data_IF_566817819293
#
_entry.id   IF_566817819293
#
_cell.length_a   1.000
_cell.length_b   1.000
_cell.length_c   1.000
_cell.angle_alpha   90.00
_cell.angle_beta   90.00
_cell.angle_gamma   90.00
#
_symmetry.space_group_name_H-M   'P 1'
#
loop_
_entity.id
_entity.type
_entity.pdbx_description
1 polymer ?
#
# COMPACT_ATOMS: atom_id res chain seq x y z
N UNK A 1 4.73 -17.71 3.83
CA UNK A 1 5.31 -16.73 3.65
C UNK A 1 5.89 -16.07 2.60
N UNK A 2 5.35 -15.37 2.09
CA UNK A 2 6.20 -14.60 0.59
C UNK A 2 6.65 -13.40 1.14
N UNK A 3 7.57 -12.60 0.59
CA UNK A 3 8.51 -11.58 0.21
C UNK A 3 8.13 -10.45 -0.79
N UNK A 4 7.78 -9.81 -0.72
CA UNK A 4 7.57 -8.44 -2.02
C UNK A 4 8.86 -6.84 -1.89
N UNK A 5 9.54 -7.04 -2.34
CA UNK A 5 10.43 -5.66 -2.25
C UNK A 5 10.31 -4.96 -3.84
N UNK A 6 9.35 -3.83 -3.46
CA UNK A 6 9.74 -3.30 -5.16
C UNK A 6 10.30 -1.37 -4.70
N UNK A 7 10.85 -1.09 -5.65
CA UNK A 7 11.02 0.41 -5.31
C UNK A 7 11.08 1.18 -6.97
N UNK A 8 10.67 2.47 -7.17
CA UNK A 8 11.09 3.08 -8.13
C UNK A 8 11.59 4.54 -7.88
N UNK A 9 12.38 5.30 -9.15
CA UNK A 9 12.85 6.53 -8.79
C UNK A 9 12.21 6.87 -9.54
N UNK A 10 11.53 8.09 -9.32
CA UNK A 10 10.23 9.15 -9.53
C UNK A 10 10.70 10.91 -9.38
N UNK A 11 10.32 11.57 -10.13
CA UNK A 11 10.39 13.07 -10.08
C UNK A 11 9.65 13.90 -9.10
N UNK A 12 8.65 13.21 -7.98
CA UNK A 12 8.39 13.94 -7.21
C UNK A 12 8.62 13.94 -5.89
N UNK A 13 8.45 14.76 -5.08
CA UNK A 13 9.54 14.55 -3.65
C UNK A 13 8.63 13.66 -2.81
N UNK A 14 10.07 13.42 -1.39
CA UNK A 14 8.75 12.18 -0.11
C UNK A 14 8.05 12.58 0.12
N UNK A 15 7.32 13.93 0.31
CA UNK A 15 6.11 14.52 0.78
C UNK A 15 5.24 14.16 -0.02
N UNK A 16 5.17 14.28 -1.36
CA UNK A 16 4.20 14.29 -2.94
C UNK A 16 3.47 13.00 -2.79
N UNK A 17 4.61 11.85 -2.69
CA UNK A 17 4.91 10.33 -2.61
C UNK A 17 4.03 9.89 -1.17
N UNK A 18 4.37 10.34 -0.37
CA UNK A 18 4.10 9.79 1.03
C UNK A 18 2.68 10.44 0.94
N UNK A 19 2.19 11.59 0.74
CA UNK A 19 0.47 12.31 0.90
C UNK A 19 -0.18 11.08 -0.07
N UNK A 20 0.35 10.36 -1.40
CA UNK A 20 -0.69 9.76 -1.46
C UNK A 20 -0.74 8.22 -1.54
N UNK A 21 0.31 7.91 -0.17
CA UNK A 21 0.32 6.38 0.03
C UNK A 21 -0.43 6.88 1.36
N UNK A 22 -0.69 7.58 2.09
CA UNK A 22 -1.38 8.20 3.56
C UNK A 22 -2.51 8.22 3.17
N UNK A 23 -3.13 8.91 2.23
CA UNK A 23 -4.56 9.50 1.84
C UNK A 23 -5.47 8.05 1.22
N UNK A 24 -5.67 7.18 1.97
CA UNK A 24 -5.98 5.65 1.95
C UNK A 24 -7.85 5.96 1.35
N UNK A 25 -8.32 7.41 1.56
CA UNK A 25 -9.64 7.75 1.01
C UNK A 25 -9.96 7.65 -0.41
N UNK A 26 -9.03 8.26 -0.61
CA UNK A 26 -8.65 8.44 -2.00
C UNK A 26 -8.56 7.00 -3.39
N UNK A 27 -8.28 5.94 -2.37
CA UNK A 27 -7.85 5.02 -3.02
C UNK A 27 -9.04 4.17 -3.98
N UNK A 28 -9.85 4.48 -3.61
CA UNK A 28 -11.42 4.50 -4.66
C UNK A 28 -11.25 4.57 -6.05
N UNK A 29 -10.76 5.97 -6.18
CA UNK A 29 -10.83 7.13 -7.30
C UNK A 29 -9.88 6.70 -7.99
N UNK A 30 -8.55 6.56 -6.94
CA UNK A 30 -7.01 6.48 -7.95
C UNK A 30 -6.92 4.90 -8.77
N UNK A 31 -7.24 4.26 -7.94
CA UNK A 31 -6.64 3.01 -8.06
C UNK A 31 -7.74 1.46 -8.94
N UNK A 32 -7.79 0.84 -9.92
CA UNK A 32 -9.39 0.01 -10.01
C UNK A 32 -9.02 -0.91 -9.46
N UNK A 33 -7.93 -1.31 -8.90
CA UNK A 33 -8.25 -2.71 -7.72
C UNK A 33 -8.56 -2.30 -6.58
N UNK A 34 -9.16 -1.49 -6.26
CA UNK A 34 -9.27 -0.37 -4.71
C UNK A 34 -11.17 -0.34 -4.87
N UNK A 35 -12.00 -1.22 -4.32
CA UNK A 35 -13.17 -0.88 -4.98
C UNK A 35 -13.53 0.42 -3.42
N UNK A 36 -13.25 0.08 -2.25
CA UNK A 36 -13.43 0.95 -1.42
C UNK A 36 -12.55 1.32 -0.19
N UNK A 37 -12.06 2.61 0.92
CA UNK A 37 -11.81 2.52 1.29
C UNK A 37 -12.42 2.94 2.57
N UNK A 38 -11.87 2.59 4.18
CA UNK A 38 -12.66 3.10 5.06
C UNK A 38 -12.09 3.36 6.36
N UNK A 39 -12.21 4.53 6.85
CA UNK A 39 -10.94 5.25 8.13
C UNK A 39 -11.75 4.85 9.24
N UNK A 40 -11.39 3.82 10.15
CA UNK A 40 -12.19 3.67 10.98
C UNK A 40 -11.16 4.36 12.48
N UNK A 41 -10.11 4.62 12.16
CA UNK A 41 -9.81 5.46 13.64
C UNK A 41 -8.49 6.15 12.42
N UNK A 42 -8.33 7.64 12.79
CA UNK A 42 -7.45 8.62 12.56
C UNK A 42 -6.69 9.40 13.75
N UNK A 43 -5.24 9.02 14.26
CA UNK A 43 -5.28 9.98 15.88
C UNK A 43 -3.13 9.89 15.65
N UNK A 44 -3.01 11.08 15.96
CA UNK A 44 -1.48 11.60 15.92
C UNK A 44 -0.84 10.42 13.93
N UNK A 45 -0.21 10.17 14.51
CA UNK A 45 0.74 9.34 13.66
C UNK A 45 0.45 8.07 12.88
N UNK A 46 -0.87 7.33 13.59
CA UNK A 46 -1.73 6.05 13.21
C UNK A 46 -2.98 6.24 12.20
N UNK A 47 -3.19 5.60 11.30
CA UNK A 47 -4.44 5.29 10.87
C UNK A 47 -4.70 3.70 10.71
N UNK A 48 -6.05 3.57 10.97
CA UNK A 48 -6.53 2.28 11.08
C UNK A 48 -7.75 2.56 10.18
N UNK A 49 -7.31 1.50 8.94
CA UNK A 49 -8.12 1.60 8.00
C UNK A 49 -8.48 0.23 7.06
N UNK A 50 -9.89 -0.22 6.79
CA UNK A 50 -10.20 -1.05 5.93
C UNK A 50 -10.21 -0.60 4.56
N UNK A 51 -9.59 -1.71 3.39
CA UNK A 51 -9.45 -1.74 2.14
C UNK A 51 -10.58 -2.76 1.74
N UNK A 52 -10.75 -2.61 0.99
CA UNK A 52 -11.58 -3.47 -0.31
C UNK A 52 -10.96 -3.55 -1.53
N UNK A 53 -10.41 -4.54 -1.26
CA UNK A 53 -9.68 -5.00 -3.03
C UNK A 53 -10.13 -6.22 -3.70
N UNK A 54 -10.04 -5.60 -5.02
CA UNK A 54 -10.55 -6.62 -6.17
C UNK A 54 -9.12 -7.57 -6.86
N UNK A 55 -9.38 -7.98 -6.70
CA UNK A 55 -8.29 -9.47 -6.65
C UNK A 55 -8.11 -10.95 -6.95
N UNK A 56 -7.50 -11.32 -8.21
CA UNK A 56 -7.97 -13.13 -8.46
C UNK A 56 -9.47 -13.39 -8.66
N UNK A 57 -10.37 -12.04 -9.05
CA UNK A 57 -11.85 -12.16 -9.37
C UNK A 57 -12.74 -12.14 -8.25
N UNK A 58 -12.35 -11.88 -7.55
CA UNK A 58 -13.30 -11.93 -6.33
C UNK A 58 -12.78 -10.54 -5.53
N UNK A 59 -13.71 -10.09 -4.50
CA UNK A 59 -13.39 -9.14 -3.74
C UNK A 59 -13.00 -9.28 -2.50
N UNK A 60 -12.10 -8.93 -2.10
CA UNK A 60 -11.07 -9.08 -0.62
C UNK A 60 -11.12 -7.84 0.40
N UNK A 61 -11.52 -8.01 1.76
CA UNK A 61 -11.39 -6.97 2.26
C UNK A 61 -10.07 -7.52 3.40
N UNK A 62 -9.44 -6.17 3.87
CA UNK A 62 -8.30 -6.61 5.12
C UNK A 62 -8.21 -5.30 5.60
N UNK A 63 -8.16 -5.10 6.89
CA UNK A 63 -7.89 -3.79 7.62
C UNK A 63 -6.39 -3.71 8.18
N UNK A 64 -5.99 -2.97 8.08
CA UNK A 64 -4.40 -2.17 8.26
C UNK A 64 -4.19 -1.59 9.79
N UNK A 65 -3.52 -1.24 10.41
CA UNK A 65 -2.56 -0.39 11.37
C UNK A 65 -1.64 0.15 10.63
N UNK A 66 -1.12 1.28 9.97
CA UNK A 66 -0.54 1.86 9.52
C UNK A 66 -0.11 3.42 10.24
N UNK A 67 1.34 3.13 10.96
CA UNK A 67 1.92 4.09 11.46
C UNK A 67 3.31 4.90 10.41
N UNK A 68 2.96 6.44 10.41
CA UNK A 68 3.60 7.51 9.78
C UNK A 68 5.02 7.68 10.73
N UNK A 69 6.10 8.21 9.63
CA UNK A 69 6.70 8.86 10.26
C UNK A 69 7.23 10.01 8.88
N UNK A 70 6.44 10.77 9.02
CA UNK A 70 6.49 11.85 7.25
C UNK A 70 7.80 12.61 7.30
N UNK A 71 7.81 12.42 6.27
CA UNK A 71 7.59 12.04 4.59
C UNK A 71 8.25 10.88 4.76
N UNK A 72 9.02 10.02 5.61
CA UNK A 72 10.32 8.93 5.82
C UNK A 72 9.54 7.36 5.21
N UNK A 73 8.70 6.97 6.42
CA UNK A 73 7.82 6.07 6.20
C UNK A 73 6.80 6.05 6.45
N UNK A 74 6.09 4.89 5.98
CA UNK A 74 4.52 4.33 6.29
C UNK A 74 4.77 2.75 7.01
N UNK A 75 4.94 2.34 8.55
CA UNK A 75 4.86 0.95 8.48
C UNK A 75 3.19 0.64 8.74
N UNK A 76 2.93 -0.83 7.79
CA UNK A 76 1.47 -1.38 8.31
C UNK A 76 2.14 -2.40 8.52
N UNK A 77 0.79 -3.13 9.64
CA UNK A 77 0.59 -4.13 10.11
C UNK A 77 -1.21 -4.30 9.73
N UNK A 78 -1.22 -5.94 10.04
CA UNK A 78 -2.76 -6.41 10.10
C UNK A 78 -3.45 -6.27 11.10
N UNK A 79 -4.83 -5.77 10.75
CA UNK A 79 -5.67 -6.16 12.34
C UNK A 79 -6.65 -7.02 12.22
N UNK A 80 -6.82 -7.29 10.43
CA UNK A 80 -8.24 -7.97 10.49
C UNK A 80 -8.26 -8.47 9.13
N UNK A 81 -8.66 -9.61 8.10
CA UNK A 81 -8.72 -9.97 6.90
C UNK A 81 -8.17 -11.41 6.88
N UNK A 82 -7.84 -11.89 5.75
CA UNK A 82 -7.74 -13.39 4.82
C UNK A 82 -6.61 -14.02 5.20
N UNK A 83 -5.57 -12.67 5.65
CA UNK A 83 -4.31 -13.08 6.03
C UNK A 83 -3.81 -13.51 7.29
N UNK A 84 -3.07 -14.32 7.67
CA UNK A 84 -2.44 -15.07 8.69
C UNK A 84 -1.92 -13.74 9.48
N UNK A 85 -0.87 -13.72 8.39
CA UNK A 85 -0.16 -12.39 8.71
C UNK A 85 -0.01 -11.04 7.10
N UNK A 86 0.24 -9.87 7.97
CA UNK A 86 0.64 -8.98 7.28
C UNK A 86 1.51 -7.92 7.36
N UNK A 87 2.99 -7.56 7.03
CA UNK A 87 3.57 -6.47 7.28
C UNK A 87 4.23 -5.61 6.44
N UNK A 88 4.31 -4.59 6.21
CA UNK A 88 4.53 -3.76 5.25
C UNK A 88 5.02 -2.53 5.97
N UNK A 89 6.17 -1.93 4.87
CA UNK A 89 7.08 -0.99 4.98
C UNK A 89 6.77 -0.20 3.65
N UNK A 90 6.41 1.37 3.74
CA UNK A 90 6.88 2.11 2.31
C UNK A 90 7.49 3.07 2.62
N UNK A 91 8.82 3.12 2.17
CA UNK A 91 9.87 4.25 2.11
C UNK A 91 9.93 4.88 1.22
N UNK A 92 10.20 6.24 1.71
CA UNK A 92 10.70 7.77 0.80
C UNK A 92 12.04 8.18 1.39
N UNK A 93 13.00 7.70 -0.31
CA UNK A 93 14.14 8.55 -0.05
C UNK A 93 14.76 9.94 -0.94
N UNK A 94 14.64 10.53 -0.70
CA UNK A 94 14.91 11.98 -1.57
C UNK A 94 16.43 11.75 -2.26
N UNK A 95 16.16 11.97 -3.32
CA UNK A 95 17.36 11.77 -4.24
C UNK A 95 17.17 13.10 -4.95
N UNK A 96 18.02 14.46 -4.10
CA UNK A 96 18.57 15.43 -4.65
C UNK A 96 17.27 16.51 -4.24
N UNK A 97 16.70 17.83 -4.73
CA UNK A 97 15.83 18.06 -4.31
C UNK A 97 14.67 17.65 -4.88
N UNK A 98 14.18 17.32 -6.12
CA UNK A 98 13.06 17.02 -6.95
C UNK A 98 12.99 15.29 -7.31
N UNK A 99 13.63 14.87 -6.22
CA UNK A 99 13.41 13.38 -6.51
C UNK A 99 13.13 12.66 -5.70
N UNK A 100 12.44 11.42 -5.51
CA UNK A 100 12.45 10.17 -4.91
C UNK A 100 12.51 8.93 -5.16
N UNK A 101 13.33 8.04 -4.24
CA UNK A 101 13.18 6.54 -4.34
C UNK A 101 11.90 6.36 -3.44
N UNK A 102 10.94 5.67 -4.35
CA UNK A 102 9.48 5.39 -3.14
C UNK A 102 10.19 4.08 -3.12
N UNK A 103 9.51 3.28 -2.28
CA UNK A 103 9.95 1.52 -2.12
C UNK A 103 8.90 0.82 -1.45
N UNK A 104 8.80 -0.47 -1.17
CA UNK A 104 7.89 -0.96 -0.77
C UNK A 104 7.91 -2.31 -0.48
N UNK A 105 8.30 -2.88 0.85
CA UNK A 105 8.21 -4.04 1.36
C UNK A 105 7.00 -4.47 1.90
N UNK A 106 7.03 -5.81 1.33
CA UNK A 106 5.61 -6.40 2.24
C UNK A 106 6.18 -7.79 2.70
N UNK A 107 5.37 -8.37 3.62
CA UNK A 107 5.59 -9.60 3.98
C UNK A 107 4.41 -10.41 4.43
N UNK A 108 4.16 -11.24 3.84
CA UNK A 108 2.42 -11.74 4.14
C UNK A 108 1.85 -13.37 4.28
N UNK A 109 1.18 -14.05 4.90
CA UNK A 109 1.07 -15.43 5.21
C UNK A 109 -0.29 -15.52 4.76
N UNK A 110 -1.27 -16.31 4.33
CA UNK A 110 -2.08 -16.59 4.01
C UNK A 110 -2.46 -17.55 5.60
N UNK A 111 -3.95 -17.83 5.72
CA UNK A 111 -4.36 -18.86 6.68
C UNK A 111 -5.35 -19.50 6.01
N UNK A 112 -5.00 -21.13 5.89
CA UNK A 112 -5.63 -22.51 5.25
C UNK A 112 -5.07 -23.10 3.96
N UNK A 113 -5.67 -23.92 3.69
CA UNK A 113 -5.20 -25.33 2.41
C UNK A 113 -5.65 -24.22 1.23
N UNK A 114 -6.68 -23.49 0.92
CA UNK A 114 -7.43 -23.09 0.07
C UNK A 114 -6.97 -21.30 -0.11
N UNK A 115 -5.79 -20.96 0.25
CA UNK A 115 -5.12 -19.76 -0.02
C UNK A 115 -3.93 -19.61 -0.92
N UNK A 116 -3.72 -21.05 -2.33
CA UNK A 116 -3.06 -20.63 -3.41
C UNK A 116 -3.39 -19.18 -4.19
N UNK A 117 -4.88 -19.62 -4.77
CA UNK A 117 -5.21 -18.24 -5.80
C UNK A 117 -5.04 -17.09 -5.41
N UNK A 118 -5.64 -16.64 -3.69
CA UNK A 118 -5.57 -15.57 -2.98
C UNK A 118 -4.25 -15.29 -3.18
N UNK A 119 -3.09 -16.08 -2.43
CA UNK A 119 -1.67 -15.84 -2.30
C UNK A 119 -1.24 -15.43 -3.98
N UNK A 120 -1.34 -15.58 -5.09
CA UNK A 120 -1.04 -15.28 -5.91
C UNK A 120 -1.82 -14.34 -6.55
N UNK A 121 -2.78 -13.75 -6.65
CA UNK A 121 -3.78 -13.02 -6.77
C UNK A 121 -3.16 -11.23 -6.04
N UNK A 122 -2.85 -11.58 -4.57
CA UNK A 122 -2.39 -10.60 -3.89
C UNK A 122 -0.80 -10.38 -4.46
N UNK A 123 -0.32 -11.17 -4.87
CA UNK A 123 0.95 -10.76 -4.77
C UNK A 123 1.10 -10.46 -6.01
N UNK A 124 0.58 -10.90 -7.10
CA UNK A 124 0.44 -9.63 -8.24
C UNK A 124 -0.03 -8.47 -8.26
N UNK A 125 -1.13 -8.16 -7.17
CA UNK A 125 -0.91 -6.75 -6.57
C UNK A 125 -0.50 -5.98 -6.34
N UNK A 126 0.71 -6.92 -4.95
CA UNK A 126 1.11 -6.03 -4.82
C UNK A 126 2.68 -5.44 -5.33
N UNK A 127 2.76 -6.49 -6.41
CA UNK A 127 4.25 -6.45 -7.13
C UNK A 127 3.96 -5.16 -8.53
N UNK A 128 2.53 -4.65 -8.51
CA UNK A 128 2.12 -3.27 -9.13
C UNK A 128 2.15 -2.45 -8.55
N UNK A 129 1.82 -2.53 -7.39
CA UNK A 129 1.49 -1.50 -6.14
C UNK A 129 2.26 0.08 -6.54
N UNK A 130 4.05 -0.37 -6.20
CA UNK A 130 4.94 1.12 -6.56
C UNK A 130 4.62 1.40 -7.97
N UNK A 131 4.63 0.70 -8.91
CA UNK A 131 4.28 1.02 -10.53
C UNK A 131 2.73 1.70 -10.61
N UNK A 132 1.24 1.58 -9.86
CA UNK A 132 0.31 2.16 -9.78
C UNK A 132 0.85 3.59 -9.28
N UNK A 133 0.99 4.21 -8.32
CA UNK A 133 1.63 4.73 -6.76
C UNK A 133 2.53 6.03 -7.94
N UNK A 134 3.50 5.43 -8.69
CA UNK A 134 4.32 6.57 -9.69
C UNK A 134 3.17 6.96 -10.40
N UNK A 135 2.62 6.49 -11.38
CA UNK A 135 1.33 6.55 -12.39
C UNK A 135 0.23 7.62 -11.83
N UNK A 136 -0.26 7.43 -10.56
CA UNK A 136 -0.87 8.23 -9.31
C UNK A 136 -0.22 9.71 -9.29
N UNK A 137 0.98 9.42 -9.23
CA UNK A 137 1.52 10.98 -8.89
C UNK A 137 1.62 11.46 -10.01
N UNK A 138 2.34 10.97 -11.51
CA UNK A 138 2.25 11.50 -12.16
C UNK A 138 1.23 12.41 -12.77
N UNK A 139 -0.56 11.77 -12.38
CA UNK A 139 -1.74 12.57 -12.67
C UNK A 139 -1.77 13.19 -11.94
N UNK A 140 -1.06 13.10 -10.72
CA UNK A 140 -1.47 14.30 -9.63
C UNK A 140 -0.63 16.11 -9.44
N UNK A 141 0.21 15.51 -9.92
CA UNK A 141 1.41 16.21 -9.66
C UNK A 141 2.66 16.77 -10.67
N UNK A 142 2.12 15.93 -11.45
CA UNK A 142 2.71 16.10 -13.51
C UNK A 142 2.05 17.32 -14.66
#
# INVERSE_FOLDING_TARGET
MIEIRRSALVRHSPEQMFDLVDGVEAYPKRFPWCSSATVIERADNVLVARLDLHFAGLRHSFTTRNTAERPQRIDIRLVDGPFRSLDGLWSFTALGEDGCKVALALDFDYAGIGGSVLKLGFQSLANRMVDDFCRAADQVYG
#
